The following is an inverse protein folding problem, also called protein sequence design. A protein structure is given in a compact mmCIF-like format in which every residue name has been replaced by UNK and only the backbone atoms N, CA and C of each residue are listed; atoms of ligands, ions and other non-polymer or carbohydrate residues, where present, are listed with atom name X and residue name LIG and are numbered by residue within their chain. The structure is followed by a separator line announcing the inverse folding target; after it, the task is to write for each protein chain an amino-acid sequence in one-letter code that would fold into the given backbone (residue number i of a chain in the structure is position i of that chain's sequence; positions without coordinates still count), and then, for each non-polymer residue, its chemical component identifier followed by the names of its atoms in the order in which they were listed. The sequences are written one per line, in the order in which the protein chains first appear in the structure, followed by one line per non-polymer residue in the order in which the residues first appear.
data_IF_401446679537
#
_entry.id   IF_401446679537
#
_cell.length_a   1.000
_cell.length_b   1.000
_cell.length_c   1.000
_cell.angle_alpha   90.00
_cell.angle_beta   90.00
_cell.angle_gamma   90.00
#
_symmetry.space_group_name_H-M   'P 1'
#
loop_
_entity.id
_entity.type
_entity.pdbx_description
1 polymer ?
#
# COMPACT_ATOMS: atom_id res chain seq x y z
N UNK A 1 28.11 5.06 -8.19
CA UNK A 1 27.79 3.57 -7.30
C UNK A 1 26.83 3.44 -7.82
N UNK A 2 26.02 1.83 -8.05
CA UNK A 2 24.82 1.52 -8.29
C UNK A 2 24.10 0.91 -6.65
N UNK A 3 23.15 1.88 -6.36
CA UNK A 3 22.31 1.46 -5.12
C UNK A 3 21.57 -0.02 -5.89
N UNK A 4 21.20 -0.64 -5.09
CA UNK A 4 20.45 -2.09 -5.50
C UNK A 4 18.71 -1.44 -4.99
N UNK A 5 17.86 -1.65 -5.57
CA UNK A 5 16.50 -1.78 -4.72
C UNK A 5 16.46 -2.27 -3.64
N UNK A 6 16.59 -3.38 -3.32
CA UNK A 6 16.60 -3.91 -1.87
C UNK A 6 16.90 -2.69 -1.15
N UNK A 7 18.18 -2.27 -1.14
CA UNK A 7 18.47 -1.27 -0.63
C UNK A 7 17.18 -0.12 -0.23
N UNK A 8 16.89 0.33 -2.18
CA UNK A 8 15.95 1.53 -1.72
C UNK A 8 14.59 1.43 -0.47
N UNK A 9 14.28 -0.39 -0.58
CA UNK A 9 13.16 -0.48 -0.01
C UNK A 9 13.15 -0.99 1.07
N UNK A 10 14.47 -1.02 2.06
CA UNK A 10 14.59 -1.38 3.21
C UNK A 10 14.76 0.28 3.96
N UNK A 11 15.69 1.15 3.06
CA UNK A 11 15.93 2.22 3.73
C UNK A 11 14.15 3.28 3.87
N UNK A 12 13.96 2.94 2.49
CA UNK A 12 12.80 3.65 2.77
C UNK A 12 11.76 3.03 4.09
N UNK A 13 11.60 1.50 4.44
CA UNK A 13 11.10 0.81 5.26
C UNK A 13 11.19 1.63 6.71
N UNK A 14 12.72 1.52 6.89
CA UNK A 14 13.45 2.32 8.01
C UNK A 14 13.00 3.71 8.08
N UNK A 15 12.57 4.74 7.39
CA UNK A 15 12.37 5.96 7.45
C UNK A 15 11.09 6.00 7.65
N UNK A 16 10.46 5.23 6.73
CA UNK A 16 8.39 5.10 7.67
C UNK A 16 8.01 4.88 8.76
N UNK A 17 8.85 3.93 9.38
CA UNK A 17 8.76 3.04 10.43
C UNK A 17 9.23 4.44 11.60
N UNK A 18 10.43 5.15 11.64
CA UNK A 18 10.80 5.92 12.34
C UNK A 18 9.76 7.36 12.46
N UNK A 19 9.40 7.61 11.03
CA UNK A 19 8.09 8.65 11.08
C UNK A 19 6.63 8.38 11.48
N UNK A 20 6.55 7.13 11.41
CA UNK A 20 5.13 6.40 12.08
C UNK A 20 5.69 6.72 13.54
N UNK A 21 6.40 5.87 14.03
CA UNK A 21 6.79 5.88 15.57
C UNK A 21 6.54 7.69 16.25
N UNK A 22 7.07 8.28 15.26
CA UNK A 22 7.18 9.86 15.75
C UNK A 22 5.93 10.37 16.04
N UNK A 23 5.29 10.22 14.73
CA UNK A 23 3.49 10.74 14.01
C UNK A 23 2.52 10.00 15.52
N UNK A 24 2.51 8.66 16.08
CA UNK A 24 2.25 8.17 16.76
C UNK A 24 2.66 8.73 18.54
N UNK A 25 3.23 8.87 18.45
CA UNK A 25 4.14 9.68 19.82
C UNK A 25 3.55 11.45 19.53
N UNK A 26 3.55 11.80 18.91
CA UNK A 26 2.48 13.36 18.52
C UNK A 26 1.11 13.24 19.06
N UNK A 27 0.70 11.57 19.40
CA UNK A 27 -0.73 11.88 19.51
C UNK A 27 -1.85 11.43 17.81
N UNK A 28 -0.95 11.27 17.12
CA UNK A 28 -1.64 11.31 15.31
C UNK A 28 -2.61 9.46 15.59
N UNK A 29 -3.61 9.72 14.80
CA UNK A 29 -4.20 8.23 14.72
C UNK A 29 -3.30 7.51 14.02
N UNK A 30 -3.09 6.25 14.66
CA UNK A 30 -2.49 5.38 14.48
C UNK A 30 -2.64 4.63 13.18
N UNK A 31 -3.96 4.48 12.70
CA UNK A 31 -4.60 3.40 11.29
C UNK A 31 -4.59 4.79 9.79
N UNK A 32 -4.79 6.28 10.68
CA UNK A 32 -4.47 7.45 9.33
C UNK A 32 -2.88 7.10 9.03
N UNK A 33 -1.87 7.34 10.20
CA UNK A 33 -0.86 7.23 10.35
C UNK A 33 0.01 5.61 9.19
N UNK A 34 -0.44 4.24 9.34
CA UNK A 34 -0.26 3.34 9.08
C UNK A 34 -0.68 3.14 7.59
N UNK A 35 -1.86 3.89 7.62
CA UNK A 35 -2.30 3.98 5.86
C UNK A 35 -1.95 4.82 5.08
N UNK A 36 -0.93 5.92 5.26
CA UNK A 36 -0.16 6.61 4.85
C UNK A 36 1.25 5.96 4.13
N UNK A 37 1.66 5.24 5.06
CA UNK A 37 2.95 4.57 5.10
C UNK A 37 2.66 3.19 3.61
N UNK A 38 1.16 2.57 3.99
CA UNK A 38 1.01 1.38 3.11
C UNK A 38 0.78 2.57 1.58
N UNK A 39 0.42 3.75 1.46
CA UNK A 39 -0.29 4.44 0.06
C UNK A 39 1.43 4.33 -0.57
N UNK A 40 2.86 4.65 0.26
CA UNK A 40 3.75 4.80 0.19
C UNK A 40 4.23 3.39 -0.62
N UNK A 41 4.02 2.37 -0.10
CA UNK A 41 4.93 1.32 -0.41
C UNK A 41 3.91 0.79 -1.70
N UNK A 42 2.74 1.33 -2.16
CA UNK A 42 1.55 1.19 -3.17
C UNK A 42 2.63 1.54 -4.40
N UNK A 43 2.65 3.19 -4.23
CA UNK A 43 3.31 3.82 -5.01
C UNK A 43 4.96 3.27 -5.49
N UNK A 44 5.58 2.78 -4.77
CA UNK A 44 6.38 2.52 -4.98
C UNK A 44 6.29 0.81 -6.01
N UNK A 45 5.42 -0.30 -5.36
CA UNK A 45 5.39 -1.42 -6.13
C UNK A 45 5.28 -0.56 -7.27
N UNK A 46 3.84 0.22 -7.73
CA UNK A 46 2.87 0.46 -8.52
C UNK A 46 4.05 1.18 -9.76
N UNK A 47 4.89 1.57 -9.22
CA UNK A 47 6.05 2.21 -9.95
C UNK A 47 7.77 1.58 -10.75
N UNK A 48 7.61 0.58 -9.66
CA UNK A 48 8.54 -0.26 -9.95
C UNK A 48 8.08 -1.75 -11.12
N UNK A 49 6.63 -1.85 -11.06
CA UNK A 49 6.09 -2.58 -11.73
C UNK A 49 5.94 -2.20 -12.99
N UNK A 50 5.74 -0.82 -13.33
CA UNK A 50 6.00 -0.33 -14.40
C UNK A 50 7.20 -0.49 -15.44
N UNK A 51 8.63 -0.59 -14.66
CA UNK A 51 9.65 -1.18 -14.65
C UNK A 51 10.42 -2.20 -15.15
N UNK A 52 9.94 -3.05 -14.27
CA UNK A 52 9.97 -4.74 -14.66
C UNK A 52 9.06 -5.45 -15.18
N UNK A 53 9.56 -5.06 -17.07
CA UNK A 53 8.14 -6.10 -18.05
C UNK A 53 8.36 -7.12 -17.14
N UNK A 54 8.65 -8.14 -17.08
CA UNK A 54 8.88 -9.75 -16.74
C UNK A 54 7.81 -10.10 -15.38
N UNK A 55 7.43 -9.18 -14.44
CA UNK A 55 6.85 -9.70 -13.08
C UNK A 55 5.64 -8.44 -12.92
N UNK A 56 5.62 -7.53 -14.29
CA UNK A 56 4.56 -6.51 -13.84
C UNK A 56 3.21 -6.33 -13.26
N UNK A 57 2.37 -7.81 -13.54
CA UNK A 57 1.41 -8.11 -13.13
C UNK A 57 1.34 -8.38 -11.56
N UNK A 58 2.30 -9.10 -11.07
CA UNK A 58 2.61 -9.44 -10.14
C UNK A 58 2.77 -7.78 -8.96
N UNK A 59 3.98 -6.90 -9.63
CA UNK A 59 4.13 -5.54 -8.70
C UNK A 59 2.94 -4.95 -8.95
N UNK A 60 1.96 -4.52 -9.73
CA UNK A 60 0.99 -4.26 -10.13
C UNK A 60 -0.33 -4.81 -8.74
N UNK A 61 -0.48 -5.82 -8.89
CA UNK A 61 -1.36 -6.47 -8.40
C UNK A 61 -1.15 -6.13 -6.21
N UNK A 62 0.44 -6.56 -6.17
CA UNK A 62 1.10 -5.79 -4.61
C UNK A 62 0.20 -4.35 -4.67
N UNK A 63 0.89 -3.29 -5.35
CA UNK A 63 0.37 -2.15 -5.28
C UNK A 63 -0.83 -1.77 -5.12
N UNK A 64 -1.77 -2.73 -6.14
CA UNK A 64 -3.29 -2.08 -5.59
C UNK A 64 -3.43 -2.78 -4.53
N UNK A 65 -3.28 -4.03 -4.00
CA UNK A 65 -3.44 -4.36 -2.52
C UNK A 65 -2.98 -3.73 -1.30
N UNK A 66 -1.71 -3.33 -1.41
CA UNK A 66 -1.45 -2.27 -0.75
C UNK A 66 -2.42 -1.35 -0.53
N UNK A 67 -3.01 -0.65 -1.81
CA UNK A 67 -3.80 0.63 -1.93
C UNK A 67 -5.01 0.40 -1.72
N UNK A 68 -5.58 -0.82 -1.49
CA UNK A 68 -6.79 -1.16 -0.77
C UNK A 68 -6.90 -1.57 0.41
N UNK A 69 -5.99 -1.91 0.83
CA UNK A 69 -5.55 -1.63 2.65
C UNK A 69 -5.62 -0.83 2.96
N UNK A 70 -4.85 0.38 2.49
CA UNK A 70 -4.67 1.82 2.87
C UNK A 70 -5.94 2.88 3.13
N UNK A 71 -6.69 2.48 2.10
CA UNK A 71 -7.75 3.06 2.05
C UNK A 71 -8.63 2.74 3.09
N UNK A 72 -8.95 1.24 3.13
CA UNK A 72 -9.47 0.80 4.16
C UNK A 72 -9.47 1.00 5.56
N UNK A 73 -7.60 1.12 5.96
CA UNK A 73 -7.50 1.74 7.42
C UNK A 73 -7.63 3.03 7.71
N UNK A 74 -7.25 3.79 6.69
CA UNK A 74 -7.72 4.90 6.86
C UNK A 74 -9.10 5.46 6.98
N UNK A 75 -10.02 4.84 6.14
CA UNK A 75 -11.68 5.32 6.35
C UNK A 75 -11.82 4.22 7.67
N UNK A 76 -11.29 3.20 7.95
CA UNK A 76 -11.85 2.49 9.59
C UNK A 76 -11.47 3.53 10.83
N UNK A 77 -10.52 4.07 10.27
CA UNK A 77 -9.99 5.01 11.84
C UNK A 77 -10.59 6.42 11.30
N UNK A 78 -11.19 6.89 10.70
CA UNK A 78 -11.89 8.22 10.60
C UNK A 78 -13.61 8.24 11.11
N UNK A 79 -13.85 6.97 10.32
CA UNK A 79 -15.17 6.62 10.54
C UNK A 79 -15.19 5.41 11.39
N UNK A 80 -15.85 4.83 11.16
CA UNK A 80 -16.12 3.45 11.61
C UNK A 80 -15.29 2.01 11.10
N UNK A 81 -15.11 1.16 11.75
CA UNK A 81 -14.55 -0.23 11.11
C UNK A 81 -15.38 -0.47 9.84
N UNK A 82 -16.69 -0.43 10.02
CA UNK A 82 -17.81 -1.13 8.96
C UNK A 82 -17.83 -0.48 7.45
N UNK A 83 -17.54 0.87 7.88
CA UNK A 83 -16.87 1.47 6.06
C UNK A 83 -15.79 1.04 6.21
N UNK A 84 -14.46 0.76 6.34
CA UNK A 84 -13.26 0.25 6.15
C UNK A 84 -13.55 -0.87 5.89
N UNK A 85 -14.42 -1.91 6.08
CA UNK A 85 -14.85 -3.15 6.17
C UNK A 85 -15.85 -3.32 4.43
N UNK A 86 -16.36 -2.68 4.15
CA UNK A 86 -17.11 -2.52 2.98
C UNK A 86 -16.31 -1.74 1.63
N UNK A 87 -15.43 -0.68 2.35
CA UNK A 87 -14.10 -0.35 0.82
C UNK A 87 -13.43 -1.45 0.83
N UNK A 88 -12.95 -2.35 2.02
CA UNK A 88 -11.69 -3.36 1.13
C UNK A 88 -12.29 -4.25 0.52
N UNK A 89 -14.05 -5.00 0.65
CA UNK A 89 -14.52 -6.02 0.03
C UNK A 89 -14.70 -5.48 -1.41
N UNK A 90 -14.70 -4.37 -1.47
CA UNK A 90 -15.26 -3.56 -2.90
C UNK A 90 -13.77 -3.98 -3.54
N UNK A 91 -12.56 -3.05 -2.97
CA UNK A 91 -11.11 -3.30 -3.34
C UNK A 91 -10.92 -4.71 -3.98
N UNK A 92 -11.17 -5.64 -2.88
CA UNK A 92 -11.13 -7.06 -3.29
C UNK A 92 -11.48 -7.45 -4.54
N UNK A 93 -12.69 -7.39 -4.58
CA UNK A 93 -13.70 -6.94 -5.95
C UNK A 93 -13.50 -6.82 -6.80
N UNK A 94 -12.82 -5.45 -7.12
CA UNK A 94 -11.58 -4.75 -8.02
C UNK A 94 -10.10 -5.58 -8.00
N UNK A 95 -10.11 -5.90 -7.45
CA UNK A 95 -8.75 -6.62 -8.08
C UNK A 95 -9.01 -8.40 -8.21
N UNK A 96 -9.70 -8.38 -7.85
CA UNK A 96 -10.26 -9.97 -8.48
C UNK A 96 -10.78 -10.06 -10.07
N UNK A 97 -11.53 -8.34 -10.56
CA UNK A 97 -11.72 -8.41 -11.61
C UNK A 97 -10.31 -7.89 -12.52
N UNK A 98 -9.54 -7.09 -12.30
CA UNK A 98 -8.09 -6.49 -12.50
C UNK A 98 -7.45 -8.46 -13.30
N UNK A 99 -7.60 -8.82 -11.99
CA UNK A 99 -6.67 -10.27 -12.48
C UNK A 99 -7.41 -10.91 -13.56
N UNK A 100 -8.74 -11.09 -13.82
CA UNK A 100 -9.82 -12.04 -14.65
C UNK A 100 -9.46 -11.24 -15.92
N UNK A 101 -9.16 -10.08 -15.91
CA UNK A 101 -8.72 -9.05 -17.38
C UNK A 101 -7.98 -9.42 -17.76
N UNK A 102 -6.56 -9.76 -16.88
CA UNK A 102 -5.14 -10.07 -16.98
C UNK A 102 -5.17 -11.51 -18.16
N UNK A 103 -5.95 -12.70 -17.55
CA UNK A 103 -5.97 -13.45 -17.63
C UNK A 103 -6.59 -14.43 -19.03
N UNK A 104 -7.44 -13.32 -19.49
CA UNK A 104 -8.18 -13.73 -21.01
C UNK A 104 -7.57 -13.05 -22.41
#
# INVERSE_FOLDING_TARGET
MRISISTIIASTFFILLALTILAILHGFNIGVVVGIDLSIFSAIFLVYGSVVKRERIFYMFWGFLTLVLAISIIIASIYEFIYGLIVFLIGIGLLILFIGMHKS
#
